data_IF_788705315785
#
_entry.id   IF_788705315785
#
_cell.length_a   1.000
_cell.length_b   1.000
_cell.length_c   1.000
_cell.angle_alpha   90.00
_cell.angle_beta   90.00
_cell.angle_gamma   90.00
#
_symmetry.space_group_name_H-M   'P 1'
#
loop_
_entity.id
_entity.type
_entity.pdbx_description
1 polymer ?
#
# COMPACT_ATOMS: atom_id res chain seq x y z
N UNK A 1 -4.94 -4.12 65.22
CA UNK A 1 -5.37 -3.91 63.52
C UNK A 1 -4.47 -2.79 63.56
N UNK A 2 -4.11 -3.11 62.02
CA UNK A 2 -3.64 -2.19 61.43
C UNK A 2 -4.26 -1.22 60.34
N UNK A 3 -4.80 -0.20 60.83
CA UNK A 3 -5.10 1.30 60.22
C UNK A 3 -4.69 1.22 58.69
N UNK A 4 -5.34 0.96 57.49
CA UNK A 4 -5.20 0.75 56.52
C UNK A 4 -5.30 2.63 56.04
N UNK A 5 -4.33 3.40 55.68
CA UNK A 5 -4.70 4.71 55.21
C UNK A 5 -5.82 4.48 54.00
N UNK A 6 -6.73 5.38 54.32
CA UNK A 6 -7.82 5.68 53.37
C UNK A 6 -7.56 6.51 52.06
N UNK A 7 -6.34 7.34 52.22
CA UNK A 7 -5.53 7.69 50.92
C UNK A 7 -4.99 6.72 50.09
N UNK A 8 -4.95 5.43 50.20
CA UNK A 8 -4.28 4.47 49.74
C UNK A 8 -5.46 3.46 48.55
N UNK A 9 -6.46 4.32 48.56
CA UNK A 9 -7.26 3.40 47.53
C UNK A 9 -6.83 3.57 46.21
N UNK A 10 -6.34 2.60 45.59
CA UNK A 10 -5.59 2.10 44.27
C UNK A 10 -6.95 2.26 43.65
N UNK A 11 -7.05 3.67 42.68
CA UNK A 11 -8.33 4.15 42.06
C UNK A 11 -7.75 3.26 40.61
N UNK A 12 -9.19 2.34 40.34
CA UNK A 12 -9.28 1.27 39.34
C UNK A 12 -9.42 2.56 37.63
N UNK A 13 -8.71 2.12 36.67
CA UNK A 13 -8.64 2.48 35.84
C UNK A 13 -10.23 2.55 35.12
N UNK A 14 -10.86 3.26 34.57
CA UNK A 14 -12.01 3.19 33.89
C UNK A 14 -11.95 2.12 32.89
N UNK A 15 -13.39 1.25 33.13
CA UNK A 15 -13.31 0.25 32.10
C UNK A 15 -14.04 0.25 30.73
N UNK A 16 -13.29 -0.15 29.53
CA UNK A 16 -14.00 0.41 27.66
C UNK A 16 -15.44 0.60 27.95
N UNK A 17 -16.60 -0.33 28.89
CA UNK A 17 -17.62 0.37 28.96
C UNK A 17 -17.77 1.78 29.55
N UNK A 18 -17.41 1.84 30.45
CA UNK A 18 -17.16 2.99 31.11
C UNK A 18 -16.90 4.68 30.30
N UNK A 19 -15.84 4.01 29.23
CA UNK A 19 -15.41 5.03 28.79
C UNK A 19 -15.50 5.57 27.43
N UNK A 20 -16.68 4.24 26.88
CA UNK A 20 -17.57 4.04 25.88
C UNK A 20 -19.02 5.25 26.12
N UNK A 21 -19.36 4.96 27.17
CA UNK A 21 -20.90 5.93 27.84
C UNK A 21 -20.19 7.17 28.13
N UNK A 22 -19.11 7.43 28.74
CA UNK A 22 -18.81 8.84 29.15
C UNK A 22 -18.26 9.40 27.67
N UNK A 23 -17.65 9.33 26.79
CA UNK A 23 -17.54 9.35 25.27
C UNK A 23 -18.70 10.14 24.26
N UNK A 24 -19.85 8.90 24.50
CA UNK A 24 -21.17 9.06 23.71
C UNK A 24 -21.69 10.17 24.43
N UNK A 25 -21.72 10.71 25.54
CA UNK A 25 -22.44 11.55 26.67
C UNK A 25 -21.63 12.71 26.11
N UNK A 26 -20.64 12.68 25.91
CA UNK A 26 -19.51 14.06 25.88
C UNK A 26 -19.22 14.45 23.97
N UNK A 27 -19.22 13.85 23.38
CA UNK A 27 -18.17 13.67 22.10
C UNK A 27 -19.13 12.49 21.10
N UNK A 28 -20.64 13.40 20.98
CA UNK A 28 -21.27 12.47 19.60
C UNK A 28 -20.80 12.04 18.35
N UNK A 29 -20.21 12.80 18.04
CA UNK A 29 -19.92 13.04 16.94
C UNK A 29 -18.65 12.06 16.29
N UNK A 30 -17.71 11.15 17.45
CA UNK A 30 -16.83 10.36 17.70
C UNK A 30 -17.36 9.14 16.65
N UNK A 31 -16.69 8.61 15.83
CA UNK A 31 -16.96 7.30 15.42
C UNK A 31 -16.55 6.15 16.29
N UNK A 32 -17.43 5.37 16.79
CA UNK A 32 -16.94 3.98 17.45
C UNK A 32 -16.97 2.75 16.97
N UNK A 33 -15.91 2.37 16.87
CA UNK A 33 -15.95 0.54 16.81
C UNK A 33 -15.61 -0.30 17.43
N UNK A 34 -15.92 -1.80 17.25
CA UNK A 34 -15.68 -2.33 18.02
C UNK A 34 -15.07 -3.15 17.75
N UNK A 35 -13.88 -3.54 18.62
CA UNK A 35 -12.55 -4.30 17.83
C UNK A 35 -12.56 -5.58 17.63
N UNK A 36 -12.27 -6.48 16.89
CA UNK A 36 -11.98 -8.13 16.74
C UNK A 36 -12.26 -8.95 18.14
N UNK A 37 -10.86 -8.43 18.82
CA UNK A 37 -10.89 -9.44 20.17
C UNK A 37 -11.37 -8.22 21.14
N UNK A 38 -12.54 -7.46 20.69
CA UNK A 38 -12.74 -6.80 22.69
C UNK A 38 -12.24 -5.34 22.67
N UNK A 39 -13.14 -4.64 23.06
CA UNK A 39 -12.84 -3.60 23.07
C UNK A 39 -13.24 -1.84 22.45
N UNK A 40 -12.95 -1.13 22.16
CA UNK A 40 -13.41 -0.02 21.37
C UNK A 40 -12.54 0.80 20.84
N UNK A 41 -12.42 1.59 19.91
CA UNK A 41 -11.46 2.64 19.58
C UNK A 41 -12.41 3.68 18.60
N UNK A 42 -12.36 4.94 19.14
CA UNK A 42 -12.98 6.17 18.63
C UNK A 42 -11.78 6.97 17.72
N UNK A 43 -12.95 7.53 16.95
CA UNK A 43 -12.30 8.36 15.33
C UNK A 43 -12.92 9.38 15.32
N UNK A 44 -12.26 10.64 14.79
CA UNK A 44 -12.77 11.68 14.40
C UNK A 44 -13.18 11.57 12.99
N UNK A 45 -14.65 11.54 12.55
CA UNK A 45 -14.74 12.13 11.29
C UNK A 45 -14.11 12.43 10.17
N UNK A 46 -13.25 11.97 9.45
CA UNK A 46 -12.51 12.96 8.12
C UNK A 46 -12.89 13.07 7.20
N UNK A 47 -14.04 12.90 6.73
CA UNK A 47 -14.79 12.20 5.49
C UNK A 47 -13.98 10.76 4.62
N UNK A 48 -13.20 10.30 5.24
CA UNK A 48 -13.34 8.91 5.63
C UNK A 48 -14.11 8.14 6.65
N UNK A 49 -14.51 6.19 5.53
CA UNK A 49 -15.10 5.48 6.51
C UNK A 49 -14.42 5.39 7.25
N UNK A 50 -12.97 5.35 7.92
CA UNK A 50 -12.63 4.66 9.22
C UNK A 50 -12.30 6.07 10.47
N UNK A 51 -12.58 7.30 9.59
CA UNK A 51 -12.07 8.40 10.45
C UNK A 51 -10.53 8.24 11.03
N UNK A 52 -9.43 9.56 11.73
CA UNK A 52 -8.96 9.62 12.28
C UNK A 52 -8.69 9.31 14.21
N UNK A 53 -7.91 8.40 13.94
CA UNK A 53 -8.24 7.38 14.98
C UNK A 53 -7.38 7.80 16.07
N UNK A 54 -8.39 8.73 17.35
CA UNK A 54 -7.93 9.28 18.75
C UNK A 54 -7.50 8.46 19.61
N UNK A 55 -8.43 7.45 20.33
CA UNK A 55 -8.63 6.53 20.97
C UNK A 55 -8.87 5.10 20.91
N UNK A 56 -7.57 4.31 21.62
CA UNK A 56 -7.96 2.82 21.36
C UNK A 56 -7.96 2.07 22.97
N UNK A 57 -9.07 1.61 23.43
CA UNK A 57 -9.27 0.93 24.67
C UNK A 57 -9.06 -0.69 24.15
N UNK A 58 -8.44 -1.62 24.98
CA UNK A 58 -8.56 -3.51 24.38
C UNK A 58 -9.04 -3.54 25.35
N UNK A 59 -10.02 -4.77 25.31
CA UNK A 59 -10.44 -5.48 26.73
C UNK A 59 -9.50 -5.75 27.81
N UNK A 60 -8.54 -6.43 27.10
CA UNK A 60 -7.27 -6.37 28.32
C UNK A 60 -6.52 -5.30 28.87
N UNK A 61 -7.39 -3.86 28.89
CA UNK A 61 -7.32 -2.93 29.75
C UNK A 61 -6.21 -2.02 28.72
N UNK A 62 -5.53 -2.63 27.86
CA UNK A 62 -3.99 -2.07 27.22
C UNK A 62 -4.92 -0.77 26.45
N UNK A 63 -4.63 0.29 26.80
CA UNK A 63 -4.68 1.89 26.40
C UNK A 63 -3.71 2.56 25.71
N UNK A 64 -4.18 2.83 24.08
CA UNK A 64 -3.04 3.37 23.39
C UNK A 64 -3.95 4.66 22.47
N UNK A 65 -2.80 5.75 22.49
CA UNK A 65 -3.08 6.81 22.05
C UNK A 65 -2.21 7.07 20.29
N UNK A 66 -3.31 6.20 19.30
CA UNK A 66 -2.76 5.78 18.24
C UNK A 66 -2.03 6.80 17.32
N UNK A 67 -2.49 8.12 17.39
CA UNK A 67 -2.41 9.08 16.76
C UNK A 67 -0.56 9.90 17.12
N UNK A 68 -0.27 9.60 18.57
CA UNK A 68 0.78 10.44 18.96
C UNK A 68 1.65 9.13 19.63
N UNK A 69 1.74 8.37 19.69
CA UNK A 69 2.30 7.24 20.26
C UNK A 69 2.24 5.66 20.05
N UNK A 70 2.59 4.25 19.94
CA UNK A 70 2.43 3.12 19.64
C UNK A 70 2.42 2.72 21.21
N UNK A 71 3.53 3.62 21.98
CA UNK A 71 3.35 2.60 23.20
C UNK A 71 2.16 2.89 23.85
N UNK A 72 1.64 2.04 24.86
CA UNK A 72 1.15 1.75 25.86
C UNK A 72 0.75 2.92 26.50
N UNK A 73 -0.20 3.63 26.89
CA UNK A 73 -0.45 4.68 27.93
C UNK A 73 -1.30 4.25 29.35
N UNK A 74 -1.23 4.97 30.28
CA UNK A 74 -1.70 4.51 31.31
C UNK A 74 -3.39 4.75 31.00
N UNK A 75 -4.53 3.82 31.13
CA UNK A 75 -5.79 3.96 31.02
C UNK A 75 -6.06 5.12 32.21
N UNK A 76 -6.79 5.88 31.76
CA UNK A 76 -7.46 7.12 32.13
C UNK A 76 -8.20 6.50 33.82
N UNK A 77 -8.05 7.06 34.87
CA UNK A 77 -8.71 6.90 36.33
C UNK A 77 -9.83 7.24 36.19
N UNK A 78 -10.15 8.49 36.09
CA UNK A 78 -11.21 9.70 35.97
C UNK A 78 -11.65 9.85 34.73
N UNK A 79 -13.31 10.52 35.17
CA UNK A 79 -14.12 11.00 33.87
C UNK A 79 -12.90 12.25 32.73
N UNK A 80 -12.65 13.19 33.95
CA UNK A 80 -12.05 14.20 33.60
C UNK A 80 -10.67 14.32 32.91
N UNK A 81 -10.09 13.20 33.21
CA UNK A 81 -8.73 12.78 32.50
C UNK A 81 -8.99 11.92 31.21
N UNK A 82 -9.76 11.13 30.86
CA UNK A 82 -10.25 10.86 30.01
C UNK A 82 -10.99 12.22 28.54
N UNK A 83 -11.62 12.87 29.45
CA UNK A 83 -11.91 14.03 28.65
C UNK A 83 -10.98 14.61 28.06
N UNK A 84 -9.90 15.80 29.23
CA UNK A 84 -8.96 16.28 28.61
C UNK A 84 -7.80 15.33 27.76
N UNK A 85 -7.81 14.24 28.16
CA UNK A 85 -6.76 13.44 27.02
C UNK A 85 -7.30 13.57 25.25
N UNK A 86 -8.91 13.19 25.26
CA UNK A 86 -9.56 12.82 23.97
C UNK A 86 -9.62 14.62 23.51
N UNK A 87 -9.76 15.48 24.26
CA UNK A 87 -9.98 17.26 24.37
C UNK A 87 -8.56 17.61 23.35
N UNK A 88 -7.18 17.26 23.84
CA UNK A 88 -6.02 17.34 23.67
C UNK A 88 -5.15 16.66 22.50
N UNK A 89 -6.29 15.28 21.97
CA UNK A 89 -6.00 14.53 20.71
C UNK A 89 -6.77 15.33 19.05
N UNK A 90 -8.26 15.92 19.88
CA UNK A 90 -8.61 16.30 19.02
C UNK A 90 -8.30 17.94 18.52
N UNK A 91 -7.65 18.98 19.71
CA UNK A 91 -7.09 20.18 19.40
C UNK A 91 -5.62 19.94 18.38
N UNK A 92 -5.34 18.55 18.56
CA UNK A 92 -3.97 18.50 17.26
C UNK A 92 -4.66 17.59 16.25
N UNK A 93 -6.07 17.23 16.19
CA UNK A 93 -6.34 17.19 14.63
C UNK A 93 -6.96 18.51 14.07
N UNK A 94 -7.34 19.47 14.97
CA UNK A 94 -7.99 20.99 14.52
C UNK A 94 -6.71 22.00 13.67
N UNK A 95 -5.45 21.32 14.59
CA UNK A 95 -4.61 22.46 14.17
C UNK A 95 -3.48 22.05 13.15
N UNK A 96 -4.28 20.87 12.75
CA UNK A 96 -3.24 20.25 10.96
C UNK A 96 -1.92 19.52 11.60
N UNK A 97 -1.63 19.39 13.16
CA UNK A 97 -0.31 18.96 13.29
C UNK A 97 -0.03 17.78 12.72
N UNK A 98 0.34 17.37 11.64
CA UNK A 98 0.88 15.91 11.35
C UNK A 98 1.64 15.88 12.39
N UNK A 99 2.16 14.84 13.55
CA UNK A 99 2.86 14.31 14.12
C UNK A 99 4.60 14.26 13.32
N UNK A 100 5.95 14.35 13.58
CA UNK A 100 6.80 14.55 13.07
C UNK A 100 7.01 13.13 13.14
N UNK A 101 6.84 12.14 12.34
CA UNK A 101 7.28 10.68 12.29
C UNK A 101 8.11 10.38 13.05
N UNK A 102 8.21 10.22 14.06
CA UNK A 102 9.35 9.52 14.89
C UNK A 102 9.82 8.16 13.96
N UNK A 103 10.94 8.27 13.73
CA UNK A 103 11.77 7.12 13.24
C UNK A 103 11.24 6.00 14.18
N UNK A 104 10.80 4.80 13.77
CA UNK A 104 10.75 3.47 14.09
C UNK A 104 11.70 2.79 14.85
N UNK A 105 11.60 2.70 16.32
CA UNK A 105 12.47 1.73 16.50
C UNK A 105 11.71 0.23 16.44
N UNK A 106 12.17 -0.31 15.32
CA UNK A 106 11.46 -1.73 14.82
C UNK A 106 10.90 -2.57 16.39
N UNK A 107 9.74 -2.93 16.02
CA UNK A 107 9.02 -4.03 17.15
C UNK A 107 10.17 -5.49 16.92
N UNK A 108 10.34 -6.26 17.92
CA UNK A 108 10.61 -8.03 17.57
C UNK A 108 9.29 -8.61 16.90
N UNK A 109 9.12 -8.87 15.69
CA UNK A 109 8.10 -9.47 15.31
C UNK A 109 7.74 -10.62 15.71
N UNK A 110 6.06 -10.57 16.04
CA UNK A 110 5.94 -12.27 16.16
C UNK A 110 6.20 -12.33 14.38
N UNK A 111 6.27 -13.52 14.29
CA UNK A 111 6.46 -14.64 13.22
C UNK A 111 5.05 -14.56 12.34
N UNK A 112 5.10 -13.49 11.58
CA UNK A 112 3.75 -13.36 10.18
C UNK A 112 4.34 -14.61 9.20
N UNK A 113 4.34 -15.37 9.16
CA UNK A 113 4.42 -15.87 8.10
C UNK A 113 3.89 -15.05 6.83
N UNK A 114 5.11 -14.60 6.58
CA UNK A 114 5.11 -13.64 4.94
C UNK A 114 4.35 -15.38 3.78
N UNK A 115 3.20 -14.60 3.66
CA UNK A 115 3.32 -15.48 2.45
C UNK A 115 4.68 -15.08 1.25
N UNK A 116 5.56 -16.25 1.24
CA UNK A 116 6.78 -16.33 0.25
C UNK A 116 6.32 -15.44 -0.84
N UNK A 117 7.06 -14.52 -1.01
CA UNK A 117 6.35 -13.34 -2.16
C UNK A 117 7.63 -14.86 -2.83
N UNK A 118 7.01 -15.62 -3.90
CA UNK A 118 7.94 -16.44 -4.92
C UNK A 118 9.43 -15.61 -5.47
N UNK A 119 9.93 -16.68 -5.05
CA UNK A 119 11.67 -15.48 -5.75
C UNK A 119 11.17 -15.01 -6.86
N UNK A 120 11.28 -13.77 -7.36
CA UNK A 120 11.42 -13.53 -8.58
C UNK A 120 13.05 -13.94 -8.82
N UNK A 121 12.98 -14.28 -10.15
CA UNK A 121 15.01 -14.90 -10.52
C UNK A 121 15.50 -13.80 -9.36
N UNK A 122 16.73 -14.25 -9.59
CA UNK A 122 18.16 -13.97 -8.76
C UNK A 122 18.32 -12.84 -9.60
N UNK A 123 18.53 -12.49 -10.34
CA UNK A 123 18.90 -11.07 -11.34
C UNK A 123 18.68 -10.18 -10.32
N UNK A 124 19.78 -9.21 -9.81
CA UNK A 124 19.86 -8.10 -9.32
C UNK A 124 19.68 -7.14 -10.72
N UNK A 125 19.17 -6.86 -10.61
CA UNK A 125 19.33 -5.31 -11.81
C UNK A 125 20.68 -4.63 -11.78
N UNK A 126 21.12 -4.63 -13.15
CA UNK A 126 22.57 -3.65 -12.59
C UNK A 126 22.07 -2.04 -13.00
N UNK A 127 22.72 -1.47 -12.17
CA UNK A 127 22.68 -0.11 -12.06
C UNK A 127 23.26 0.55 -13.87
N UNK A 128 22.06 0.34 -14.38
CA UNK A 128 22.59 1.17 -15.69
C UNK A 128 22.91 3.05 -15.86
N UNK A 129 22.85 3.24 -14.37
CA UNK A 129 22.89 4.87 -14.29
C UNK A 129 21.96 6.02 -14.59
N UNK A 130 21.25 5.19 -15.63
CA UNK A 130 19.65 5.94 -16.45
C UNK A 130 18.89 5.94 -15.31
N UNK A 131 18.09 7.58 -15.11
CA UNK A 131 16.74 7.84 -14.76
C UNK A 131 16.01 7.32 -15.04
N UNK A 132 14.65 6.09 -14.71
CA UNK A 132 13.47 5.56 -15.24
C UNK A 132 12.87 7.29 -15.27
N UNK A 133 12.45 6.84 -16.55
CA UNK A 133 11.42 7.64 -17.69
C UNK A 133 10.38 6.98 -17.80
N UNK A 134 9.08 7.75 -17.77
CA UNK A 134 7.74 7.28 -17.96
C UNK A 134 7.39 8.17 -18.74
N UNK A 135 6.62 7.53 -20.36
CA UNK A 135 5.50 8.24 -21.22
C UNK A 135 4.43 8.26 -20.46
N UNK A 136 4.30 9.41 -20.69
CA UNK A 136 2.76 9.73 -19.94
C UNK A 136 1.74 9.86 -21.13
N UNK A 137 0.82 8.95 -21.00
CA UNK A 137 -0.47 9.35 -21.84
C UNK A 137 -1.84 9.77 -21.00
N UNK A 138 -2.29 11.03 -21.13
CA UNK A 138 -3.77 11.24 -20.33
C UNK A 138 -4.93 10.63 -21.59
N UNK A 139 -5.99 10.08 -20.89
CA UNK A 139 -7.35 9.69 -21.36
C UNK A 139 -8.28 11.00 -20.97
N UNK A 140 -8.27 12.05 -20.54
CA UNK A 140 -9.13 13.05 -20.52
C UNK A 140 -9.24 13.19 -19.04
N UNK A 141 -8.36 12.88 -18.31
CA UNK A 141 -8.37 12.77 -16.52
C UNK A 141 -8.19 14.05 -16.40
N UNK A 142 -8.83 15.01 -15.30
CA UNK A 142 -8.53 15.57 -14.54
C UNK A 142 -7.62 15.26 -13.44
N UNK A 143 -6.37 16.20 -13.40
CA UNK A 143 -5.10 15.81 -13.23
C UNK A 143 -4.82 16.26 -11.53
N UNK A 144 -5.68 16.86 -10.89
CA UNK A 144 -5.92 17.17 -9.78
C UNK A 144 -6.97 16.57 -8.48
N UNK A 145 -7.41 15.35 -8.98
CA UNK A 145 -8.48 14.23 -8.70
C UNK A 145 -7.91 13.14 -8.17
N UNK A 146 -8.72 12.07 -7.72
CA UNK A 146 -8.13 10.84 -7.21
C UNK A 146 -8.84 10.02 -8.65
N UNK A 147 -7.70 9.42 -9.16
CA UNK A 147 -7.78 8.50 -10.49
C UNK A 147 -6.95 7.03 -10.20
N UNK A 148 -7.49 6.61 -11.10
CA UNK A 148 -6.74 5.05 -11.55
C UNK A 148 -5.56 5.60 -12.98
N UNK A 149 -4.66 4.84 -12.69
CA UNK A 149 -3.47 5.07 -13.52
C UNK A 149 -2.53 3.39 -14.11
N UNK A 150 -2.83 2.81 -15.72
CA UNK A 150 -2.40 2.10 -15.92
C UNK A 150 0.00 2.52 -16.22
N UNK A 151 0.14 1.56 -15.46
CA UNK A 151 1.75 1.17 -16.05
C UNK A 151 1.80 0.15 -17.09
N UNK A 152 2.22 0.17 -18.14
CA UNK A 152 3.07 -1.11 -18.59
C UNK A 152 4.31 -0.50 -19.19
N UNK A 153 4.88 -1.54 -19.39
CA UNK A 153 6.21 -1.94 -20.15
C UNK A 153 6.40 -2.50 -21.39
N UNK A 154 7.11 -2.11 -22.58
CA UNK A 154 7.77 -3.03 -23.57
C UNK A 154 8.62 -2.95 -23.94
N UNK A 155 9.15 -3.97 -24.40
CA UNK A 155 10.49 -4.56 -24.29
C UNK A 155 11.17 -3.65 -25.66
N UNK A 156 12.24 -3.92 -26.37
CA UNK A 156 13.09 -3.54 -27.02
C UNK A 156 12.11 -3.48 -28.68
N UNK A 157 11.46 -4.19 -28.73
CA UNK A 157 10.73 -4.73 -29.89
C UNK A 157 9.29 -4.20 -29.70
N UNK A 158 9.28 -3.21 -29.03
CA UNK A 158 8.03 -3.07 -28.54
C UNK A 158 6.45 -4.32 -28.15
N UNK A 159 7.01 -4.78 -28.27
CA UNK A 159 6.28 -6.13 -26.97
C UNK A 159 5.95 -6.00 -25.65
N UNK A 160 4.70 -6.28 -25.29
CA UNK A 160 4.48 -5.80 -24.08
C UNK A 160 4.58 -6.92 -22.99
N UNK A 161 5.56 -5.93 -22.01
CA UNK A 161 6.75 -6.85 -20.97
C UNK A 161 5.70 -6.66 -19.75
N UNK A 162 5.44 -5.60 -18.71
CA UNK A 162 5.20 -6.17 -17.53
C UNK A 162 3.60 -4.54 -17.15
N UNK A 163 2.54 -5.08 -16.41
CA UNK A 163 1.64 -4.37 -16.24
C UNK A 163 1.15 -4.12 -15.25
N UNK A 164 0.58 -3.19 -14.79
CA UNK A 164 0.25 -3.01 -13.35
C UNK A 164 -0.84 -1.59 -13.39
N UNK A 165 -1.66 -1.59 -12.54
CA UNK A 165 -2.84 -0.79 -12.46
C UNK A 165 -1.99 -0.46 -10.45
N UNK A 166 -2.47 1.06 -10.75
CA UNK A 166 -2.54 1.48 -9.54
C UNK A 166 -3.45 2.74 -9.50
N UNK A 167 -3.92 3.32 -8.28
CA UNK A 167 -4.79 4.80 -7.93
C UNK A 167 -3.72 5.58 -7.27
N UNK A 168 -3.87 7.21 -7.63
CA UNK A 168 -3.63 8.29 -7.32
C UNK A 168 -4.53 9.21 -6.46
N UNK A 169 -4.13 10.10 -5.55
CA UNK A 169 -4.87 11.35 -5.51
C UNK A 169 -4.77 12.48 -6.52
N UNK A 170 -3.19 12.70 -7.16
CA UNK A 170 -2.94 13.36 -8.29
C UNK A 170 -2.27 12.89 -9.28
N UNK A 171 -1.52 13.59 -10.64
CA UNK A 171 -0.80 12.83 -11.60
C UNK A 171 0.34 12.61 -11.37
N UNK A 172 0.75 13.54 -10.56
CA UNK A 172 2.56 13.43 -10.46
C UNK A 172 2.87 12.41 -9.50
N UNK A 173 2.00 12.64 -8.74
CA UNK A 173 2.51 11.10 -7.33
C UNK A 173 2.63 9.51 -7.68
N UNK A 174 2.10 8.99 -9.01
CA UNK A 174 3.09 7.62 -9.84
C UNK A 174 4.30 7.95 -10.49
N UNK A 175 4.45 9.09 -10.36
CA UNK A 175 5.83 9.47 -11.63
C UNK A 175 6.86 9.58 -9.96
N UNK A 176 6.62 10.40 -9.06
CA UNK A 176 7.74 10.81 -8.67
C UNK A 176 7.83 9.45 -7.37
N UNK A 177 6.84 8.91 -7.17
CA UNK A 177 6.81 7.66 -6.43
C UNK A 177 7.26 6.43 -6.98
N UNK A 178 7.52 6.16 -7.68
CA UNK A 178 8.37 4.94 -8.79
C UNK A 178 9.66 5.63 -8.85
N UNK A 179 9.89 7.01 -9.75
CA UNK A 179 11.25 7.33 -9.70
C UNK A 179 12.04 6.98 -8.57
N UNK A 180 11.52 7.77 -7.81
CA UNK A 180 12.14 7.94 -6.37
C UNK A 180 12.44 6.49 -5.74
N UNK A 181 11.14 5.70 -5.25
CA UNK A 181 11.55 4.24 -4.93
C UNK A 181 12.83 3.46 -6.49
N UNK A 182 12.59 3.52 -7.51
CA UNK A 182 13.56 2.70 -8.24
C UNK A 182 14.89 3.09 -7.86
N UNK A 183 15.28 4.30 -8.04
CA UNK A 183 16.56 5.14 -7.98
C UNK A 183 17.51 4.27 -6.73
N UNK A 184 16.28 4.46 -5.57
CA UNK A 184 17.07 3.94 -3.85
C UNK A 184 17.12 2.48 -4.48
N UNK A 185 16.38 1.50 -5.00
CA UNK A 185 16.35 0.43 -5.26
C UNK A 185 17.51 0.04 -6.13
N UNK A 186 18.02 0.64 -6.94
CA UNK A 186 18.95 0.63 -7.80
C UNK A 186 20.23 0.67 -7.31
N UNK A 187 20.20 1.86 -6.59
CA UNK A 187 21.65 2.01 -5.53
C UNK A 187 21.61 1.03 -4.32
N UNK A 188 21.12 -0.02 -4.47
CA UNK A 188 21.14 -0.61 -3.55
C UNK A 188 20.69 -0.66 -2.08
N UNK A 189 19.95 0.55 -1.85
CA UNK A 189 19.29 0.67 -0.66
C UNK A 189 18.24 0.16 -0.15
N UNK A 190 18.63 -0.70 1.25
CA UNK A 190 17.65 -1.26 1.90
C UNK A 190 15.98 -0.52 2.00
N UNK A 191 14.80 -0.96 1.11
CA UNK A 191 13.93 -0.46 1.69
C UNK A 191 12.66 -1.66 1.24
N UNK A 192 11.33 -1.64 1.82
CA UNK A 192 9.86 -2.02 1.82
C UNK A 192 9.77 -2.21 -0.35
N UNK A 193 10.24 -3.03 -1.00
CA UNK A 193 10.27 -2.53 -2.47
C UNK A 193 8.94 -4.16 -2.57
N UNK A 194 8.11 -3.28 -3.40
CA UNK A 194 6.91 -4.20 -3.59
C UNK A 194 7.32 -4.49 -5.32
N UNK A 195 6.18 -5.54 -5.99
CA UNK A 195 6.92 -6.55 -6.69
C UNK A 195 6.32 -5.31 -8.37
N UNK A 196 5.52 -4.24 -8.22
CA UNK A 196 5.51 -3.36 -9.10
C UNK A 196 6.63 -2.69 -9.28
N UNK A 197 7.48 -2.41 -7.93
CA UNK A 197 8.93 -1.46 -8.15
C UNK A 197 9.97 -2.30 -8.68
N UNK A 198 10.15 -3.81 -8.43
CA UNK A 198 11.29 -4.66 -8.77
C UNK A 198 10.87 -4.89 -10.80
N UNK A 199 9.17 -5.47 -10.66
CA UNK A 199 9.27 -5.47 -12.60
C UNK A 199 9.50 -3.95 -13.01
N UNK A 200 9.53 -2.80 -12.31
CA UNK A 200 9.86 -1.08 -13.12
C UNK A 200 11.69 -1.24 -13.38
N UNK A 201 11.50 -1.95 -12.09
CA UNK A 201 13.28 -1.60 -12.17
C UNK A 201 13.92 -2.55 -12.92
N UNK A 202 13.49 -3.88 -13.38
CA UNK A 202 13.70 -4.88 -14.36
C UNK A 202 13.56 -4.01 -15.48
N UNK A 203 12.56 -3.72 -15.60
CA UNK A 203 12.42 -3.36 -16.93
C UNK A 203 13.28 -1.60 -17.52
N UNK A 204 13.98 -0.89 -16.55
CA UNK A 204 14.64 -0.06 -16.95
C UNK A 204 15.71 -0.84 -17.12
N UNK A 205 16.33 -1.54 -16.13
CA UNK A 205 17.95 -2.24 -16.23
C UNK A 205 17.47 -3.26 -17.76
N UNK A 206 16.53 -3.45 -18.17
CA UNK A 206 16.24 -3.87 -19.95
C UNK A 206 16.35 -2.82 -21.23
N UNK A 207 16.31 -1.02 -20.36
CA UNK A 207 15.78 -0.18 -21.40
C UNK A 207 15.04 -0.72 -21.96
N UNK A 208 13.51 -1.23 -21.20
CA UNK A 208 12.35 -1.37 -21.89
C UNK A 208 11.20 -0.05 -21.78
N UNK A 209 10.86 0.79 -22.57
CA UNK A 209 9.99 1.58 -22.56
C UNK A 209 8.57 1.57 -21.34
N UNK A 210 8.65 2.29 -20.73
CA UNK A 210 7.76 2.26 -19.36
C UNK A 210 7.04 3.75 -19.86
N UNK A 211 5.56 3.19 -20.17
CA UNK A 211 3.98 4.09 -20.21
C UNK A 211 3.26 4.27 -18.89
N UNK A 212 2.98 5.69 -18.42
CA UNK A 212 2.22 5.00 -17.34
C UNK A 212 0.43 6.29 -18.17
N UNK A 213 -0.12 5.62 -18.75
CA UNK A 213 -1.48 6.14 -18.84
C UNK A 213 -2.39 6.52 -17.56
N UNK A 214 -2.93 8.02 -17.87
CA UNK A 214 -4.08 7.89 -16.72
C UNK A 214 -5.14 7.70 -17.37
N UNK A 215 -6.11 6.84 -16.99
CA UNK A 215 -7.14 6.15 -16.98
C UNK A 215 -8.13 6.98 -17.30
N UNK A 216 -8.82 7.29 -15.69
CA UNK A 216 -9.86 7.93 -15.26
C UNK A 216 -9.88 8.26 -13.78
N UNK A 217 -10.67 9.45 -14.08
CA UNK A 217 -11.12 9.92 -12.57
C UNK A 217 -11.91 9.33 -11.47
N UNK A 218 -12.16 9.13 -10.64
CA UNK A 218 -13.00 8.27 -9.27
C UNK A 218 -13.97 9.19 -9.08
N UNK A 219 -15.21 8.78 -9.37
CA UNK A 219 -16.39 9.98 -8.65
C UNK A 219 -16.46 10.33 -7.41
N UNK A 220 -16.58 11.17 -6.91
CA UNK A 220 -16.11 11.27 -5.51
C UNK A 220 -17.13 10.46 -4.81
N UNK A 221 -17.22 10.00 -2.90
CA UNK A 221 -17.63 9.61 -2.95
C UNK A 221 -17.76 7.86 -3.44
N UNK A 222 -16.85 7.68 -3.99
CA UNK A 222 -16.39 6.02 -4.36
C UNK A 222 -15.61 5.40 -3.66
N UNK A 223 -15.99 4.49 -3.61
CA UNK A 223 -14.37 3.38 -2.93
C UNK A 223 -13.46 3.19 -4.41
N UNK A 224 -12.45 4.11 -3.93
CA UNK A 224 -11.30 3.92 -5.06
C UNK A 224 -10.59 2.36 -4.95
N UNK A 225 -10.47 2.15 -3.93
CA UNK A 225 -9.86 0.43 -3.70
C UNK A 225 -10.63 -0.91 -4.82
N UNK A 226 -12.40 -0.46 -4.63
CA UNK A 226 -13.25 -1.20 -5.24
C UNK A 226 -12.88 -0.86 -7.00
N UNK A 227 -12.91 0.20 -7.38
CA UNK A 227 -12.47 0.69 -8.94
C UNK A 227 -11.00 0.36 -8.83
N UNK A 228 -10.34 0.71 -8.59
CA UNK A 228 -9.02 -0.28 -8.86
C UNK A 228 -8.45 -1.38 -8.95
N UNK A 229 -9.70 -2.53 -7.78
CA UNK A 229 -10.03 -3.67 -8.22
C UNK A 229 -10.65 -4.19 -9.23
N UNK A 230 -11.65 -3.31 -10.00
CA UNK A 230 -12.47 -3.88 -11.17
C UNK A 230 -11.57 -3.60 -12.10
N UNK A 231 -10.13 -2.04 -12.01
CA UNK A 231 -9.50 -2.36 -13.40
C UNK A 231 -8.56 -3.12 -13.22
N UNK A 232 -7.81 -3.38 -11.83
CA UNK A 232 -6.58 -4.80 -12.01
C UNK A 232 -7.64 -6.00 -13.04
N UNK A 233 -8.81 -6.44 -12.37
CA UNK A 233 -9.55 -7.65 -12.91
C UNK A 233 -9.67 -7.67 -14.65
N UNK A 234 -9.92 -6.58 -14.84
CA UNK A 234 -10.31 -6.38 -16.42
C UNK A 234 -9.18 -6.46 -17.28
N UNK A 235 -8.16 -5.87 -17.09
CA UNK A 235 -6.98 -5.52 -17.25
C UNK A 235 -5.93 -6.99 -17.24
N UNK A 236 -6.14 -7.79 -16.36
CA UNK A 236 -5.78 -9.25 -16.42
C UNK A 236 -4.48 -8.83 -15.28
N UNK A 237 -4.10 -7.62 -14.20
CA UNK A 237 -3.13 -7.27 -14.31
C UNK A 237 -2.33 -8.36 -12.67
N UNK A 238 -3.11 -8.83 -12.52
CA UNK A 238 -2.90 -9.86 -11.10
C UNK A 238 -2.43 -11.07 -11.93
N UNK A 239 -1.56 -11.59 -10.88
CA UNK A 239 -1.47 -13.22 -11.27
C UNK A 239 -0.24 -14.09 -10.08
N UNK A 240 -0.52 -15.29 -10.47
CA UNK A 240 0.60 -16.39 -9.76
C UNK A 240 1.46 -16.13 -11.02
N UNK A 241 2.82 -15.47 -9.84
CA UNK A 241 4.09 -15.62 -9.97
C UNK A 241 4.60 -14.98 -11.48
N UNK A 242 3.80 -14.90 -12.13
CA UNK A 242 4.33 -14.06 -13.79
C UNK A 242 5.15 -12.99 -13.81
N UNK A 243 6.08 -12.27 -14.41
CA UNK A 243 7.53 -11.03 -14.01
C UNK A 243 6.58 -10.22 -14.17
N UNK A 244 5.30 -10.13 -15.47
CA UNK A 244 4.56 -9.75 -15.78
C UNK A 244 3.44 -8.79 -15.48
N UNK A 245 2.77 -9.48 -14.42
CA UNK A 245 1.99 -9.16 -13.73
C UNK A 245 1.86 -8.66 -12.07
N UNK A 246 2.00 -7.02 -11.84
CA UNK A 246 2.64 -6.46 -11.43
C UNK A 246 1.79 -5.87 -9.64
N UNK A 247 0.29 -6.71 -10.12
CA UNK A 247 -0.40 -6.00 -8.90
C UNK A 247 -0.35 -7.58 -7.88
N UNK A 248 -1.19 -7.53 -6.83
CA UNK A 248 -0.86 -8.66 -5.58
C UNK A 248 -2.37 -9.06 -5.37
N UNK A 249 -2.30 -10.23 -4.84
CA UNK A 249 -3.62 -10.52 -4.64
C UNK A 249 -4.10 -10.18 -3.08
N UNK A 250 -5.01 -8.99 -3.07
CA UNK A 250 -4.68 -8.64 -1.37
C UNK A 250 -6.36 -8.56 -1.42
N UNK A 251 -6.69 -9.36 -2.02
CA UNK A 251 -8.39 -9.84 -1.43
C UNK A 251 -9.62 -8.92 -2.19
N UNK A 252 -8.54 -8.00 -3.32
CA UNK A 252 -9.12 -7.03 -4.12
C UNK A 252 -10.57 -7.51 -4.57
N UNK A 253 -10.79 -8.64 -5.02
CA UNK A 253 -11.82 -9.81 -5.94
C UNK A 253 -13.10 -9.74 -4.61
N UNK A 254 -12.67 -9.75 -3.20
CA UNK A 254 -14.21 -9.84 -2.77
C UNK A 254 -14.95 -7.82 -2.62
N UNK A 255 -14.02 -7.28 -2.78
CA UNK A 255 -14.62 -5.88 -3.07
C UNK A 255 -15.69 -5.83 -3.91
N UNK A 256 -15.57 -6.96 -5.24
CA UNK A 256 -16.33 -6.27 -6.39
C UNK A 256 -17.14 -7.55 -6.87
N UNK A 257 -17.58 -8.59 -5.92
CA UNK A 257 -18.01 -10.13 -6.10
C UNK A 257 -19.39 -9.62 -6.67
N UNK A 258 -19.73 -9.92 -8.16
CA UNK A 258 -20.74 -9.99 -8.07
C UNK A 258 -21.84 -8.53 -8.84
N UNK A 259 -20.80 -7.63 -9.11
CA UNK A 259 -20.34 -5.90 -9.44
C UNK A 259 -19.61 -6.37 -10.72
N UNK A 260 -20.63 -5.48 -11.67
CA UNK A 260 -20.28 -5.47 -13.39
C UNK A 260 -18.78 -3.80 -13.02
N UNK A 261 -18.54 -3.23 -13.94
CA UNK A 261 -17.11 -3.03 -14.30
C UNK A 261 -18.32 -1.11 -14.35
N UNK A 262 -17.86 -0.49 -13.24
CA UNK A 262 -18.33 0.94 -13.95
C UNK A 262 -18.28 1.45 -15.04
N UNK A 263 -19.08 1.86 -15.60
CA UNK A 263 -19.57 2.73 -16.80
C UNK A 263 -18.19 3.17 -17.39
N UNK A 264 -18.21 4.57 -16.65
CA UNK A 264 -16.70 5.34 -17.17
C UNK A 264 -15.50 4.50 -17.08
N UNK A 265 -15.27 3.50 -16.26
CA UNK A 265 -14.27 3.01 -16.04
C UNK A 265 -14.33 2.12 -17.53
N UNK A 266 -15.61 1.19 -17.62
CA UNK A 266 -15.25 0.68 -18.69
C UNK A 266 -14.96 1.10 -20.04
N UNK A 267 -15.44 2.36 -20.69
CA UNK A 267 -14.99 3.38 -21.59
C UNK A 267 -13.75 3.55 -21.65
N UNK A 268 -13.15 4.30 -20.40
CA UNK A 268 -11.85 3.95 -20.06
C UNK A 268 -10.66 3.25 -20.70
N UNK A 269 -11.64 1.63 -20.00
CA UNK A 269 -10.28 0.80 -20.12
C UNK A 269 -10.33 0.71 -21.84
N UNK A 270 -11.54 0.44 -22.63
CA UNK A 270 -11.95 -0.17 -24.14
C UNK A 270 -10.95 1.14 -24.80
N UNK A 271 -10.19 2.32 -24.26
CA UNK A 271 -9.27 2.85 -24.63
C UNK A 271 -7.83 2.63 -24.44
N UNK A 272 -7.23 1.67 -23.89
CA UNK A 272 -6.17 1.77 -23.50
C UNK A 272 -5.89 0.26 -24.86
N UNK A 273 -4.54 0.74 -25.74
CA UNK A 273 -3.91 0.01 -26.00
C UNK A 273 -3.38 -1.22 -25.64
N UNK A 274 -4.10 -1.91 -24.97
CA UNK A 274 -3.51 -3.08 -23.82
C UNK A 274 -3.04 -4.53 -25.08
N UNK A 275 -1.91 -4.89 -25.08
CA UNK A 275 -1.75 -6.38 -25.45
C UNK A 275 -1.62 -6.88 -24.31
N UNK A 276 -1.74 -8.34 -24.03
CA UNK A 276 -1.21 -9.09 -23.17
C UNK A 276 0.24 -9.80 -23.64
N UNK A 277 0.88 -9.89 -22.73
CA UNK A 277 2.56 -10.61 -23.19
C UNK A 277 1.95 -11.88 -23.75
N UNK A 278 0.95 -12.57 -23.30
CA UNK A 278 0.91 -14.02 -22.94
C UNK A 278 0.43 -14.43 -24.30
N UNK A 279 -0.45 -13.18 -25.06
CA UNK A 279 -1.36 -13.68 -26.51
C UNK A 279 0.06 -12.83 -27.71
N UNK A 280 1.26 -12.53 -27.33
CA UNK A 280 2.07 -11.42 -27.84
C UNK A 280 2.94 -12.78 -28.57
N UNK A 281 3.22 -14.23 -28.33
CA UNK A 281 4.02 -15.19 -28.53
C UNK A 281 5.35 -15.20 -27.78
N UNK A 282 5.51 -13.95 -26.76
CA UNK A 282 6.73 -14.44 -26.12
C UNK A 282 7.09 -15.55 -25.47
N UNK A 283 7.81 -16.24 -26.45
CA UNK A 283 8.75 -17.40 -26.26
C UNK A 283 10.08 -17.05 -24.87
N UNK A 284 9.68 -16.90 -24.01
CA UNK A 284 10.42 -16.64 -22.54
C UNK A 284 12.36 -17.61 -23.20
N UNK A 285 13.01 -16.68 -23.99
CA UNK A 285 14.11 -17.08 -24.05
C UNK A 285 14.74 -17.22 -22.93
N UNK A 286 14.54 -18.78 -22.55
CA UNK A 286 15.49 -19.17 -21.42
C UNK A 286 17.12 -19.39 -22.14
N UNK A 287 17.39 -18.31 -21.72
CA UNK A 287 19.48 -18.24 -22.28
C UNK A 287 19.62 -19.55 -21.41
N UNK A 288 20.00 -20.33 -21.86
CA UNK A 288 20.87 -21.40 -21.05
C UNK A 288 22.29 -21.45 -21.93
N UNK A 289 23.06 -20.04 -20.92
CA UNK A 289 24.79 -20.17 -21.17
C UNK A 289 25.21 -20.88 -20.54
N UNK A 290 24.80 -22.38 -21.35
CA UNK A 290 26.30 -23.32 -20.88
C UNK A 290 27.31 -23.32 -21.65
N UNK A 291 28.56 -23.28 -21.30
CA UNK A 291 29.91 -22.90 -21.31
C UNK A 291 29.86 -23.58 -22.87
N UNK A 292 30.31 -22.63 -23.85
CA UNK A 292 31.18 -23.19 -24.97
C UNK A 292 32.62 -22.95 -25.00
N UNK A 293 33.43 -22.89 -23.71
CA UNK A 293 35.14 -23.14 -23.87
C UNK A 293 35.22 -24.37 -23.35
N UNK A 294 35.74 -25.51 -24.79
CA UNK A 294 36.12 -25.85 -24.52
C UNK A 294 36.70 -26.70 -26.04
N UNK A 295 37.27 -26.81 -27.21
CA UNK A 295 38.22 -27.71 -27.76
C UNK A 295 38.57 -26.91 -28.94
N UNK A 296 39.91 -26.52 -28.84
CA UNK A 296 41.12 -25.93 -29.83
C UNK A 296 41.34 -27.38 -29.05
N UNK A 297 42.26 -27.99 -30.06
CA UNK A 297 43.04 -29.55 -30.25
C UNK A 297 42.95 -30.25 -31.59
N UNK A 298 44.34 -30.20 -32.34
CA UNK A 298 44.87 -31.05 -33.63
C UNK A 298 43.76 -31.60 -34.05
N UNK A 299 43.88 -30.91 -35.54
CA UNK A 299 44.33 -31.60 -36.73
C UNK A 299 45.28 -30.68 -37.44
N UNK A 300 46.62 -30.83 -37.44
CA UNK A 300 47.82 -30.32 -38.88
C UNK A 300 48.17 -32.29 -38.69
N UNK A 301 47.71 -32.74 -39.79
CA UNK A 301 48.31 -33.52 -40.38
C UNK A 301 47.87 -34.30 -41.41
N UNK A 302 48.19 -33.55 -42.68
CA UNK A 302 47.94 -33.92 -44.12
C UNK A 302 48.46 -33.10 -45.15
#
# INVERSE_FOLDING_TARGET
>A
MRDICPACAIMKPLSPEAMRQILAETHEYLLVNALKHGGYSWSWPDGSVRGIRILRAKKSGAFKRPRFSEKNVAAPATRDELLRMVGEDLAQVFNGSRPKGGQRPGPATPKRRGAESAALPAHTPTYSGKPLVFQQVNLGVELNRPMLYFAQSFDVNGAPYAKYVGKADDHVRPLEHYQGKIARMLAGCKDKYRRVHRGLALANDRNHRCVITLVCNVPEGADILAWEAHAIKATGSFGRNDEYRLNGNRGSWKRIVGEDIPEPLRLALSQLDFRDPATCGYVAVTSTCSDAATAVKSSLNL
#
